data_IF_749743300570
#
_entry.id   IF_749743300570
#
_cell.length_a   1.000
_cell.length_b   1.000
_cell.length_c   1.000
_cell.angle_alpha   90.00
_cell.angle_beta   90.00
_cell.angle_gamma   90.00
#
_symmetry.space_group_name_H-M   'P 1'
#
loop_
_entity.id
_entity.type
_entity.pdbx_description
1 polymer ?
#
# COMPACT_ATOMS: atom_id res chain seq x y z
N UNK A 1 -17.44 9.07 -4.35
CA UNK A 1 -15.89 9.37 -4.55
C UNK A 1 -15.73 10.65 -5.41
N UNK A 2 -14.02 11.71 -4.46
CA UNK A 2 -13.59 12.61 -4.74
C UNK A 2 -12.21 13.06 -4.74
N UNK A 3 -11.33 13.68 -4.97
CA UNK A 3 -10.21 14.12 -4.62
C UNK A 3 -10.75 15.04 -3.09
N UNK A 4 -9.32 14.94 -2.36
CA UNK A 4 -9.47 15.49 -1.34
C UNK A 4 -9.49 17.00 -1.05
N UNK A 5 -8.82 17.66 -2.08
CA UNK A 5 -8.81 19.10 -2.54
C UNK A 5 -10.24 19.81 -2.86
N UNK A 6 -11.23 18.88 -3.49
CA UNK A 6 -12.40 19.14 -3.70
C UNK A 6 -13.70 19.58 -2.63
N UNK A 7 -13.03 18.64 -1.96
CA UNK A 7 -13.79 18.84 -0.18
C UNK A 7 -13.04 19.65 0.51
N UNK A 8 -11.64 19.20 0.57
CA UNK A 8 -11.06 20.84 1.47
C UNK A 8 -10.90 19.71 3.01
N UNK A 9 -9.32 19.54 3.58
CA UNK A 9 -9.63 19.40 4.78
C UNK A 9 -10.72 18.59 6.08
N UNK A 10 -11.10 20.49 6.46
CA UNK A 10 -12.02 20.34 7.21
C UNK A 10 -13.36 19.72 7.36
N UNK A 11 -13.72 19.51 6.57
CA UNK A 11 -14.78 18.31 5.60
C UNK A 11 -14.72 17.13 5.94
N UNK A 12 -13.34 16.29 6.38
CA UNK A 12 -12.57 14.92 5.96
C UNK A 12 -12.58 14.49 7.24
N UNK A 13 -13.31 13.31 7.67
CA UNK A 13 -12.46 12.33 8.83
C UNK A 13 -11.04 11.42 8.24
N UNK A 14 -10.14 12.19 9.38
CA UNK A 14 -8.79 11.11 9.23
C UNK A 14 -8.32 10.68 10.47
N UNK A 15 -8.01 9.06 10.49
CA UNK A 15 -7.66 8.87 11.39
C UNK A 15 -8.63 8.23 12.45
N UNK A 16 -9.61 7.87 11.67
CA UNK A 16 -10.61 6.80 12.49
C UNK A 16 -9.86 5.83 12.94
N UNK A 17 -10.38 4.95 14.17
CA UNK A 17 -9.77 3.64 13.45
C UNK A 17 -10.45 2.65 13.60
N UNK A 18 -12.19 3.21 13.73
CA UNK A 18 -13.25 2.12 13.91
C UNK A 18 -14.61 3.07 13.38
N UNK A 19 -15.41 2.04 13.41
CA UNK A 19 -16.59 2.51 12.91
C UNK A 19 -17.49 3.69 14.02
N UNK A 20 -17.13 3.35 15.21
CA UNK A 20 -17.73 3.71 16.10
C UNK A 20 -17.14 5.48 16.52
N UNK A 21 -15.78 5.61 15.84
CA UNK A 21 -15.28 6.93 15.97
C UNK A 21 -15.32 7.17 14.81
N UNK A 22 -15.48 6.68 13.46
CA UNK A 22 -16.20 7.26 12.23
C UNK A 22 -17.24 7.70 12.53
N UNK A 23 -18.47 7.51 13.15
CA UNK A 23 -19.47 7.85 13.40
C UNK A 23 -19.87 9.00 14.45
N UNK A 24 -19.01 8.91 15.42
CA UNK A 24 -18.60 9.86 16.44
C UNK A 24 -18.17 11.32 15.67
N UNK A 25 -17.49 11.19 14.44
CA UNK A 25 -16.96 12.71 14.07
C UNK A 25 -18.28 13.13 13.29
N UNK A 26 -19.49 12.42 13.47
CA UNK A 26 -20.17 13.22 12.19
C UNK A 26 -19.78 13.78 10.86
N UNK A 27 -18.35 13.34 10.34
CA UNK A 27 -18.61 14.24 9.27
C UNK A 27 -18.57 12.85 8.14
N UNK A 28 -18.99 13.70 6.49
CA UNK A 28 -19.29 13.33 5.57
C UNK A 28 -18.60 12.24 4.90
N UNK A 29 -17.11 12.76 5.16
CA UNK A 29 -15.94 12.28 3.93
C UNK A 29 -14.87 11.81 4.69
N UNK A 30 -14.04 10.40 4.37
CA UNK A 30 -13.47 9.65 5.11
C UNK A 30 -12.25 9.26 3.85
N UNK A 31 -10.91 9.04 4.10
CA UNK A 31 -9.69 8.46 2.92
C UNK A 31 -10.12 7.64 2.35
N UNK A 32 -10.03 7.44 0.95
CA UNK A 32 -10.50 5.98 0.68
C UNK A 32 -9.43 5.50 -0.19
N UNK A 33 -8.35 4.22 -0.43
CA UNK A 33 -7.84 4.09 -0.79
C UNK A 33 -8.06 3.08 -2.42
N UNK A 34 -7.94 3.89 -3.44
CA UNK A 34 -8.41 3.52 -4.61
C UNK A 34 -7.45 2.53 -5.59
N UNK A 35 -6.57 2.04 -4.87
CA UNK A 35 -4.93 1.70 -5.60
C UNK A 35 -4.49 2.74 -6.22
N UNK A 36 -4.27 2.70 -7.32
CA UNK A 36 -3.57 3.99 -8.49
C UNK A 36 -2.09 3.76 -9.01
N UNK A 37 -1.23 4.44 -9.44
CA UNK A 37 -0.19 3.83 -9.82
C UNK A 37 0.86 3.50 -9.09
N UNK A 38 1.72 2.51 -9.83
CA UNK A 38 2.60 1.80 -9.39
C UNK A 38 3.67 2.45 -8.16
N UNK A 39 3.86 1.87 -7.15
CA UNK A 39 4.57 2.58 -5.97
C UNK A 39 4.50 1.74 -5.09
N UNK A 40 5.48 1.41 -4.40
CA UNK A 40 6.00 0.71 -3.03
C UNK A 40 5.80 1.70 -1.48
N UNK A 41 5.93 0.86 -0.46
CA UNK A 41 6.45 1.68 0.89
C UNK A 41 5.06 2.33 0.97
N UNK A 42 4.67 3.24 0.72
CA UNK A 42 3.33 4.40 1.06
C UNK A 42 3.16 5.24 -0.09
N UNK A 43 1.90 5.73 -0.38
CA UNK A 43 1.12 7.10 -1.00
C UNK A 43 -0.12 6.14 -1.71
N UNK A 44 -0.58 7.29 -2.77
CA UNK A 44 -2.02 6.68 -4.10
C UNK A 44 -2.85 7.67 -3.02
N UNK A 45 -2.34 8.36 -1.74
CA UNK A 45 -3.79 8.94 -0.53
C UNK A 45 -4.46 10.49 -1.53
N UNK A 46 -5.20 10.28 -2.27
CA UNK A 46 -5.86 11.35 -3.33
C UNK A 46 -7.27 11.60 -2.94
N UNK A 47 -7.94 9.61 -2.90
CA UNK A 47 -9.31 10.34 -2.83
C UNK A 47 -10.32 10.39 -1.45
N UNK A 48 -11.10 10.73 -1.68
CA UNK A 48 -12.07 10.43 -0.17
C UNK A 48 -13.41 10.00 -0.77
N UNK A 49 -14.33 9.15 0.28
CA UNK A 49 -15.60 8.54 0.20
C UNK A 49 -16.57 8.95 0.68
N UNK A 50 -17.59 8.90 0.37
CA UNK A 50 -18.83 9.69 1.22
C UNK A 50 -19.40 8.25 2.30
N UNK A 51 -18.93 8.24 3.60
CA UNK A 51 -19.33 7.54 4.59
C UNK A 51 -20.36 7.40 5.60
N UNK A 52 -20.68 8.58 5.48
CA UNK A 52 -21.74 9.04 6.31
C UNK A 52 -22.90 8.65 6.92
N UNK A 53 -23.10 7.97 8.05
CA UNK A 53 -23.71 7.26 8.79
C UNK A 53 -23.83 5.99 8.36
N UNK A 54 -22.26 5.21 8.19
CA UNK A 54 -21.65 4.27 7.99
C UNK A 54 -22.70 3.75 5.87
N UNK A 55 -22.26 4.62 5.82
CA UNK A 55 -22.53 4.70 4.10
C UNK A 55 -23.85 4.70 3.32
N UNK A 56 -24.62 5.53 4.20
CA UNK A 56 -26.14 4.75 4.34
C UNK A 56 -26.83 5.08 2.68
N UNK A 57 -25.90 6.52 1.97
CA UNK A 57 -26.14 6.74 0.66
C UNK A 57 -25.43 5.90 -0.02
N UNK A 58 -24.71 5.10 0.16
CA UNK A 58 -23.77 4.34 -1.04
C UNK A 58 -24.57 3.19 -0.92
N UNK A 59 -25.05 2.71 0.25
CA UNK A 59 -26.03 1.33 0.33
C UNK A 59 -26.79 0.95 -0.17
N UNK A 60 -28.02 2.73 -0.54
CA UNK A 60 -29.13 2.72 -0.79
C UNK A 60 -28.85 3.11 -2.08
N UNK A 61 -27.66 3.03 -2.64
CA UNK A 61 -28.14 3.35 -3.70
C UNK A 61 -28.37 2.88 -4.74
N UNK A 62 -29.18 3.22 -5.79
CA UNK A 62 -30.69 2.48 -6.66
C UNK A 62 -29.92 3.11 -8.30
N UNK A 63 -29.53 2.42 -9.01
CA UNK A 63 -29.29 2.34 -10.88
C UNK A 63 -30.91 2.46 -11.32
N UNK A 64 -30.80 2.81 -12.51
CA UNK A 64 -31.87 2.90 -13.40
C UNK A 64 -32.67 1.85 -13.70
N UNK A 65 -32.23 0.84 -13.32
CA UNK A 65 -32.66 -0.84 -13.36
C UNK A 65 -33.74 -1.22 -12.07
N UNK A 66 -33.62 -0.35 -10.78
CA UNK A 66 -33.98 -0.38 -9.66
C UNK A 66 -33.33 -0.96 -9.17
N UNK A 67 -32.20 -1.52 -8.77
CA UNK A 67 -31.34 -2.51 -8.64
C UNK A 67 -30.64 -1.30 -7.79
N UNK A 68 -29.92 -2.09 -6.73
CA UNK A 68 -28.88 -1.60 -5.67
C UNK A 68 -27.81 -1.64 -6.24
N UNK A 69 -26.97 -0.36 -6.74
CA UNK A 69 -26.08 0.01 -7.63
C UNK A 69 -24.60 -0.03 -7.47
N UNK A 70 -24.62 -0.11 -5.88
CA UNK A 70 -23.26 -0.34 -4.93
C UNK A 70 -23.64 -1.34 -3.52
N UNK A 71 -22.63 -2.18 -3.64
CA UNK A 71 -22.42 -3.31 -2.87
C UNK A 71 -20.81 -3.17 -1.82
N UNK A 72 -20.65 -2.42 -0.83
CA UNK A 72 -20.00 -2.64 -0.02
C UNK A 72 -19.56 -3.67 0.71
N UNK A 73 -18.41 -4.53 0.18
CA UNK A 73 -18.20 -5.73 1.25
C UNK A 73 -16.99 -5.26 1.67
N UNK A 74 -16.57 -6.53 3.18
CA UNK A 74 -15.40 -6.23 3.81
C UNK A 74 -15.39 -5.06 4.53
N UNK A 75 -16.59 -4.74 4.86
CA UNK A 75 -16.69 -3.31 5.75
C UNK A 75 -15.99 -3.22 7.24
N UNK A 76 -16.09 -4.50 7.58
CA UNK A 76 -15.29 -4.90 8.86
C UNK A 76 -14.06 -4.47 9.18
N UNK A 77 -13.43 -4.04 7.78
CA UNK A 77 -11.72 -4.32 7.94
C UNK A 77 -11.74 -2.89 7.61
N UNK A 78 -12.84 -1.70 7.00
CA UNK A 78 -12.55 -0.25 7.28
C UNK A 78 -12.01 0.36 8.54
N UNK A 79 -11.34 0.86 8.43
CA UNK A 79 -10.89 1.93 9.56
C UNK A 79 -8.91 1.25 9.81
N UNK A 80 -9.20 -0.07 9.46
CA UNK A 80 -8.22 -0.50 9.93
C UNK A 80 -6.66 -0.16 9.51
N UNK A 81 -5.53 -0.13 10.16
CA UNK A 81 -3.80 -0.45 9.98
C UNK A 81 -3.70 -1.50 9.07
N UNK A 82 -2.65 -1.57 8.05
CA UNK A 82 -2.26 -2.92 7.50
C UNK A 82 -1.47 -2.07 6.20
N UNK A 83 -1.42 -3.41 4.84
CA UNK A 83 -0.81 -3.22 3.79
C UNK A 83 -1.89 -2.99 2.83
N UNK A 84 -1.55 -1.98 1.70
CA UNK A 84 -2.42 -2.31 0.58
C UNK A 84 -1.80 -1.93 -0.96
N UNK A 85 -2.29 -2.28 -1.49
CA UNK A 85 -2.00 -2.70 -3.52
C UNK A 85 -2.37 -2.02 -4.32
N UNK A 86 -1.91 -2.04 -5.38
CA UNK A 86 -2.79 -1.69 -6.91
C UNK A 86 -3.05 -3.33 -6.95
N UNK A 87 -4.64 -3.38 -7.51
CA UNK A 87 -4.76 -4.85 -7.75
C UNK A 87 -4.77 -4.89 -8.97
N UNK A 88 -4.56 -3.73 -9.97
CA UNK A 88 -4.42 -3.83 -11.58
C UNK A 88 -2.86 -3.23 -12.20
N UNK A 89 -1.45 -3.68 -12.05
CA UNK A 89 -0.85 -2.85 -12.64
C UNK A 89 0.02 -3.56 -13.34
N UNK A 90 0.13 -2.84 -14.67
CA UNK A 90 1.63 -3.30 -15.51
C UNK A 90 3.17 -2.60 -15.26
N UNK A 91 2.99 -2.74 -14.54
CA UNK A 91 4.86 -2.05 -13.92
C UNK A 91 5.34 -3.10 -12.38
N UNK A 92 4.59 -3.86 -12.45
CA UNK A 92 5.00 -5.19 -11.18
C UNK A 92 3.96 -4.93 -9.96
N UNK A 93 4.00 -5.37 -9.52
CA UNK A 93 3.68 -5.72 -7.84
C UNK A 93 4.23 -4.75 -6.90
N UNK A 94 3.34 -3.82 -6.19
CA UNK A 94 4.01 -2.41 -5.23
C UNK A 94 3.43 -2.52 -4.10
N UNK A 95 3.55 -2.74 -3.13
CA UNK A 95 2.28 -2.57 -1.72
C UNK A 95 3.44 -1.48 -0.97
N UNK A 96 2.31 -1.31 -0.20
CA UNK A 96 2.70 -0.08 0.55
C UNK A 96 1.78 -0.24 2.34
N UNK A 97 2.19 0.77 2.81
CA UNK A 97 1.66 0.89 4.40
C UNK A 97 0.06 1.57 4.28
N UNK A 98 -1.00 1.22 4.53
CA UNK A 98 -2.15 1.77 4.91
C UNK A 98 -2.10 2.26 6.19
N UNK A 99 -2.67 3.44 6.80
CA UNK A 99 -2.75 4.10 7.83
C UNK A 99 -4.28 3.84 8.33
N UNK A 100 -4.45 3.85 9.63
CA UNK A 100 -5.67 3.95 10.12
C UNK A 100 -6.35 5.07 9.76
N UNK A 101 -7.71 4.97 9.16
CA UNK A 101 -8.84 6.16 8.82
C UNK A 101 -9.16 5.80 7.54
N UNK A 102 -8.92 4.98 6.55
CA UNK A 102 -8.77 4.58 5.34
C UNK A 102 -10.55 3.63 5.14
N UNK A 103 -10.90 3.91 3.87
CA UNK A 103 -12.10 3.18 3.16
C UNK A 103 -11.40 1.99 2.21
N UNK A 104 -11.50 1.28 1.55
CA UNK A 104 -10.77 0.66 0.88
C UNK A 104 -11.73 -0.10 -0.12
N UNK A 105 -11.56 -0.48 -1.46
CA UNK A 105 -11.95 -1.28 -2.52
C UNK A 105 -10.92 -2.40 -3.11
N UNK A 106 -11.82 -2.92 -4.09
CA UNK A 106 -10.61 -4.46 -4.79
C UNK A 106 -9.68 -3.53 -5.59
N UNK A 107 -10.06 -2.85 -6.15
CA UNK A 107 -8.93 -1.77 -6.60
C UNK A 107 -7.42 -1.26 -5.64
N UNK A 108 -7.68 -1.01 -4.55
CA UNK A 108 -7.05 -1.13 -3.41
C UNK A 108 -7.11 -1.73 -2.46
N UNK A 109 -6.79 -3.03 -3.10
CA UNK A 109 -7.25 -4.23 -2.48
C UNK A 109 -5.96 -4.18 -0.67
N UNK A 110 -6.17 -4.72 0.25
CA UNK A 110 -6.05 -4.43 1.49
C UNK A 110 -5.56 -6.13 2.40
N UNK A 111 -4.62 -5.80 3.09
CA UNK A 111 -4.47 -6.98 3.64
C UNK A 111 -3.88 -6.70 5.15
N UNK A 112 -4.54 -7.57 6.59
CA UNK A 112 -4.56 -6.80 7.83
C UNK A 112 -3.89 -7.85 8.85
N UNK A 113 -2.80 -7.88 8.99
CA UNK A 113 -1.85 -8.40 9.86
C UNK A 113 -1.39 -8.27 10.71
N UNK A 114 -1.36 -9.05 12.15
CA UNK A 114 -1.16 -7.91 13.44
C UNK A 114 -0.33 -7.03 13.20
N UNK A 115 -0.59 -5.85 14.08
CA UNK A 115 0.21 -4.49 14.24
C UNK A 115 1.90 -4.82 13.53
N UNK A 116 1.95 -5.37 14.39
CA UNK A 116 3.80 -5.65 14.70
C UNK A 116 4.26 -6.55 13.81
N UNK A 117 3.45 -6.84 12.84
CA UNK A 117 3.97 -7.52 11.58
C UNK A 117 3.67 -7.01 10.61
N UNK A 118 3.31 -5.43 10.56
CA UNK A 118 2.63 -4.91 9.31
C UNK A 118 4.26 -4.37 8.74
N UNK A 119 5.33 -3.98 9.21
CA UNK A 119 6.06 -3.95 8.08
C UNK A 119 6.84 -4.97 8.20
N UNK A 120 7.68 -6.22 8.69
CA UNK A 120 7.19 -6.88 8.03
C UNK A 120 6.73 -7.93 6.60
N UNK A 121 5.63 -7.75 6.44
CA UNK A 121 5.03 -7.81 5.69
C UNK A 121 5.10 -7.23 4.43
N UNK A 122 5.05 -5.89 4.43
CA UNK A 122 5.70 -5.23 3.82
C UNK A 122 7.02 -5.62 3.48
N UNK A 123 8.35 -5.31 3.95
CA UNK A 123 9.18 -5.99 3.69
C UNK A 123 9.41 -7.05 2.38
N UNK A 124 8.48 -7.95 2.94
CA UNK A 124 8.47 -9.08 1.99
C UNK A 124 7.78 -8.68 1.02
N UNK A 125 6.40 -8.42 1.18
CA UNK A 125 5.57 -8.15 -0.22
C UNK A 125 6.44 -7.13 -1.08
N UNK A 126 7.26 -6.48 -1.18
CA UNK A 126 8.17 -5.54 -1.54
C UNK A 126 9.57 -6.10 -2.26
N UNK A 127 10.13 -7.33 -1.87
CA UNK A 127 11.21 -7.67 -2.40
C UNK A 127 10.70 -8.49 -3.33
N UNK A 128 12.35 -8.84 -4.54
CA UNK A 128 12.74 -9.35 -5.29
C UNK A 128 12.35 -11.24 -5.41
N UNK A 129 11.67 -11.78 -4.39
CA UNK A 129 11.29 -12.82 -4.37
C UNK A 129 10.09 -12.75 -4.56
N UNK A 130 9.47 -12.02 -3.62
CA UNK A 130 7.73 -11.83 -3.70
C UNK A 130 7.03 -11.60 -5.17
N UNK A 131 7.78 -10.63 -5.61
CA UNK A 131 7.69 -10.44 -6.98
C UNK A 131 7.69 -11.82 -7.90
N UNK A 132 8.85 -12.47 -7.74
CA UNK A 132 8.87 -13.67 -8.53
C UNK A 132 8.25 -14.59 -8.13
N UNK A 133 8.09 -15.01 -6.78
CA UNK A 133 6.56 -15.93 -6.61
C UNK A 133 5.52 -14.98 -6.92
N UNK A 134 4.95 -14.13 -7.22
CA UNK A 134 3.86 -14.04 -8.18
C UNK A 134 3.95 -13.79 -9.28
N UNK A 135 4.90 -13.58 -9.75
CA UNK A 135 4.79 -13.72 -11.29
C UNK A 135 4.60 -15.75 -11.84
N UNK A 136 5.17 -16.25 -10.70
CA UNK A 136 5.06 -18.05 -11.11
C UNK A 136 3.42 -18.28 -10.71
N UNK A 137 3.04 -17.69 -9.58
CA UNK A 137 1.68 -17.57 -9.01
C UNK A 137 0.44 -17.03 -9.70
N UNK A 138 0.93 -16.29 -10.38
CA UNK A 138 -0.03 -15.76 -11.38
C UNK A 138 0.31 -14.43 -12.14
N UNK A 139 0.59 -15.24 -13.95
CA UNK A 139 1.20 -14.26 -14.82
C UNK A 139 0.52 -13.40 -15.60
N UNK A 140 0.04 -13.11 -14.82
CA UNK A 140 -1.19 -11.97 -15.46
C UNK A 140 -1.18 -10.37 -14.71
N UNK A 141 -1.32 -9.23 -14.97
CA UNK A 141 -1.05 -7.96 -14.18
C UNK A 141 -1.92 -7.86 -12.97
N UNK A 142 -2.95 -8.64 -12.93
CA UNK A 142 -3.93 -8.49 -11.72
C UNK A 142 -3.72 -9.05 -10.59
N UNK A 143 -2.93 -8.24 -9.54
CA UNK A 143 -3.09 -8.72 -8.18
C UNK A 143 -3.93 -9.02 -6.71
N UNK A 144 -4.59 -10.46 -6.91
CA UNK A 144 -5.58 -10.94 -6.22
C UNK A 144 -5.11 -11.03 -4.61
N UNK A 145 -6.36 -10.86 -3.75
CA UNK A 145 -6.11 -11.10 -2.69
C UNK A 145 -5.66 -12.48 -2.03
N UNK A 146 -6.16 -13.45 -3.16
CA UNK A 146 -5.77 -14.76 -3.26
C UNK A 146 -4.37 -15.32 -2.91
N UNK A 147 -3.87 -14.07 -4.18
CA UNK A 147 -2.44 -14.30 -4.84
C UNK A 147 -1.28 -14.19 -3.63
N UNK A 148 -1.57 -12.89 -3.29
CA UNK A 148 -0.83 -12.01 -1.94
C UNK A 148 -1.09 -13.32 -0.71
N UNK A 149 -1.73 -13.51 -0.47
CA UNK A 149 -2.47 -15.01 0.45
C UNK A 149 -1.39 -16.47 0.63
N UNK A 150 -0.88 -16.27 -1.12
CA UNK A 150 0.21 -17.23 -1.08
C UNK A 150 1.46 -16.98 -0.70
N UNK A 151 1.80 -15.71 -0.78
CA UNK A 151 3.01 -15.42 -0.97
C UNK A 151 3.94 -16.15 1.30
N UNK A 152 5.03 -16.62 1.02
CA UNK A 152 5.17 -17.32 2.29
C UNK A 152 5.81 -15.87 3.06
N UNK A 153 5.05 -15.88 4.67
CA UNK A 153 5.79 -15.08 5.30
C UNK A 153 6.80 -15.67 6.27
N UNK A 154 7.63 -15.42 6.89
CA UNK A 154 8.58 -16.67 7.83
C UNK A 154 8.06 -16.24 9.35
N UNK A 155 7.46 -16.69 9.99
CA UNK A 155 6.51 -16.35 10.75
C UNK A 155 7.53 -16.83 12.50
N UNK A 156 9.02 -17.35 12.12
CA UNK A 156 9.84 -17.88 13.05
C UNK A 156 11.30 -17.20 13.07
N UNK A 157 11.46 -16.36 12.67
CA UNK A 157 12.70 -15.91 12.87
C UNK A 157 13.01 -14.24 13.33
N UNK A 158 12.99 -13.72 14.61
CA UNK A 158 12.69 -12.95 15.29
C UNK A 158 13.87 -11.81 15.16
N UNK A 159 15.02 -12.34 14.98
CA UNK A 159 16.17 -11.46 14.46
C UNK A 159 15.61 -10.92 13.19
N UNK A 160 15.10 -11.58 12.13
CA UNK A 160 15.54 -11.47 10.62
C UNK A 160 13.94 -10.37 10.45
N UNK A 161 12.84 -10.62 11.68
CA UNK A 161 11.71 -10.05 11.84
C UNK A 161 11.97 -8.28 11.89
N UNK A 162 12.94 -8.28 13.11
CA UNK A 162 13.18 -6.96 13.84
C UNK A 162 13.83 -6.10 12.21
N UNK A 163 15.00 -6.81 11.63
CA UNK A 163 15.51 -6.70 10.55
C UNK A 163 14.82 -6.13 9.70
N UNK A 164 13.94 -6.73 8.57
CA UNK A 164 13.27 -6.41 7.62
C UNK A 164 12.08 -5.56 8.40
N UNK A 165 11.32 -5.23 9.54
CA UNK A 165 10.79 -4.32 9.84
C UNK A 165 11.25 -2.66 10.25
N UNK A 166 12.70 -2.77 10.31
CA UNK A 166 13.64 -1.83 11.04
C UNK A 166 13.82 -1.19 9.13
N UNK A 167 14.29 -1.82 8.53
CA UNK A 167 14.48 -1.33 7.01
C UNK A 167 12.65 -0.87 6.39
N UNK A 168 11.65 -1.98 6.27
CA UNK A 168 10.54 -1.05 5.53
C UNK A 168 10.47 -0.19 6.44
N UNK A 169 10.41 0.06 8.00
CA UNK A 169 9.88 1.73 8.75
C UNK A 169 10.52 2.78 7.70
N UNK A 170 12.21 2.35 7.31
CA UNK A 170 13.11 3.78 7.03
C UNK A 170 12.71 4.02 5.59
N UNK A 171 11.77 2.55 4.92
CA UNK A 171 11.44 2.83 3.64
C UNK A 171 10.23 3.83 3.54
N UNK A 172 9.07 3.68 4.41
CA UNK A 172 8.29 3.97 4.65
C UNK A 172 8.29 5.85 4.85
N UNK A 173 9.11 5.82 5.87
CA UNK A 173 9.53 7.46 6.20
C UNK A 173 9.87 7.89 5.46
N UNK A 174 10.75 7.53 4.19
CA UNK A 174 11.12 8.29 2.61
C UNK A 174 10.09 8.64 2.50
N UNK A 175 9.59 7.34 1.68
CA UNK A 175 8.44 7.94 0.60
C UNK A 175 6.75 8.51 1.61
N UNK A 176 7.05 8.87 3.16
CA UNK A 176 6.02 9.69 3.45
C UNK A 176 6.61 10.56 3.47
N UNK A 177 8.19 11.31 3.36
CA UNK A 177 8.45 12.49 3.11
C UNK A 177 8.36 12.95 1.49
N UNK A 178 8.61 12.23 0.72
CA UNK A 178 7.63 12.86 -0.77
C UNK A 178 6.59 12.96 -0.78
N UNK A 179 5.52 12.04 0.06
CA UNK A 179 4.12 12.37 0.35
C UNK A 179 4.14 13.92 0.59
N UNK A 180 4.40 14.22 2.16
CA UNK A 180 4.34 15.95 2.23
C UNK A 180 5.05 16.44 1.49
N UNK A 181 6.05 16.66 0.05
CA UNK A 181 5.97 17.31 -0.41
C UNK A 181 5.44 17.22 -1.80
N UNK A 182 4.03 16.84 -2.01
CA UNK A 182 3.16 16.26 -3.66
C UNK A 182 2.10 17.08 -2.64
N UNK A 183 1.76 18.23 -3.44
CA UNK A 183 0.15 18.72 -3.58
C UNK A 183 -0.79 17.76 -3.94
N UNK A 184 -1.08 16.79 -4.43
CA UNK A 184 -2.25 16.11 -4.39
C UNK A 184 -2.25 14.76 -3.38
N UNK A 185 -1.23 14.57 -2.49
CA UNK A 185 -1.61 13.88 -1.16
C UNK A 185 -2.32 14.44 0.38
N UNK A 186 -2.93 13.93 0.90
CA UNK A 186 -3.21 14.22 2.06
C UNK A 186 -2.23 15.23 3.16
N UNK A 187 -1.32 14.13 3.35
CA UNK A 187 -0.18 14.74 4.15
C UNK A 187 0.61 15.93 3.35
N UNK A 188 0.44 16.59 1.97
CA UNK A 188 1.37 17.71 2.42
C UNK A 188 1.29 19.00 3.20
N UNK A 189 2.50 19.47 2.97
CA UNK A 189 2.89 20.01 4.21
C UNK A 189 3.25 21.08 2.85
N UNK A 190 4.43 21.42 2.28
CA UNK A 190 5.00 22.73 0.77
C UNK A 190 5.76 21.61 0.26
N UNK A 191 6.02 22.52 -1.30
CA UNK A 191 6.71 21.93 -2.00
C UNK A 191 8.54 21.16 -1.46
N UNK A 192 9.21 20.53 -2.63
CA UNK A 192 10.60 20.45 -1.83
C UNK A 192 11.27 22.14 -1.81
N UNK A 193 12.54 21.71 -1.34
CA UNK A 193 12.94 23.31 -1.01
C UNK A 193 13.64 23.52 -2.61
N UNK A 194 13.40 25.00 -3.01
CA UNK A 194 14.25 25.45 -3.99
C UNK A 194 15.06 25.14 -4.60
N UNK A 195 16.25 25.69 -3.60
CA UNK A 195 17.57 25.74 -3.62
C UNK A 195 18.43 23.69 -4.02
N UNK A 196 17.64 22.90 -3.00
CA UNK A 196 18.65 21.25 -2.77
C UNK A 196 17.40 20.87 -3.10
N UNK A 197 16.63 20.86 -3.14
CA UNK A 197 14.89 19.79 -3.61
C UNK A 197 15.26 18.54 -4.34
N UNK A 198 15.94 19.12 -5.60
CA UNK A 198 16.63 17.91 -6.44
C UNK A 198 17.57 17.21 -6.08
N UNK A 199 18.34 18.09 -4.97
CA UNK A 199 19.69 16.84 -4.48
C UNK A 199 19.08 16.20 -3.59
N UNK A 200 18.11 16.49 -2.76
CA UNK A 200 17.51 15.57 -1.53
C UNK A 200 16.44 14.75 -1.99
N UNK A 201 16.05 14.64 -3.13
CA UNK A 201 15.15 13.92 -4.05
C UNK A 201 16.37 12.69 -4.57
N UNK A 202 17.45 13.41 -4.99
CA UNK A 202 18.22 12.20 -5.53
C UNK A 202 18.72 11.03 -4.10
N UNK A 203 19.22 12.06 -3.59
CA UNK A 203 20.07 11.18 -2.37
C UNK A 203 18.83 10.76 -1.16
N UNK A 204 17.78 10.89 -1.10
CA UNK A 204 16.28 9.63 -0.88
C UNK A 204 16.02 8.86 -1.78
N UNK A 205 16.35 8.39 -3.05
CA UNK A 205 16.47 7.94 -3.83
C UNK A 205 17.38 7.07 -4.43
N UNK A 206 18.56 6.96 -3.80
CA UNK A 206 20.15 6.41 -3.53
C UNK A 206 19.58 5.50 -2.51
N UNK A 207 19.31 6.08 -0.95
CA UNK A 207 18.85 5.92 -0.03
C UNK A 207 18.09 4.63 0.32
N UNK A 208 16.68 5.20 -0.43
CA UNK A 208 15.73 3.86 -0.96
C UNK A 208 16.24 2.67 -1.41
N UNK A 209 16.70 2.64 -2.76
CA UNK A 209 17.58 1.64 -3.50
C UNK A 209 18.39 1.12 -2.62
N UNK A 210 19.18 1.84 -2.22
CA UNK A 210 20.09 0.68 -0.65
C UNK A 210 19.39 0.20 0.07
N UNK A 211 18.08 0.00 1.40
CA UNK A 211 17.07 -0.02 1.62
C UNK A 211 16.44 -1.17 1.08
N UNK A 212 15.77 -0.96 -0.37
CA UNK A 212 15.50 -2.29 -1.41
C UNK A 212 16.33 -3.35 -1.07
N UNK A 213 17.55 -3.55 -1.55
CA UNK A 213 18.49 -4.22 -1.72
C UNK A 213 18.80 -4.93 -0.76
N UNK A 214 19.03 -4.10 0.83
CA UNK A 214 19.50 -4.82 1.92
C UNK A 214 17.68 -5.62 2.32
N UNK A 215 16.78 -5.55 2.31
CA UNK A 215 15.51 -5.78 2.04
C UNK A 215 15.78 -7.33 1.67
N UNK A 216 16.48 -7.31 0.40
CA UNK A 216 16.48 -8.77 -0.56
C UNK A 216 17.37 -9.51 0.12
N UNK A 217 18.48 -9.21 0.38
CA UNK A 217 19.31 -9.94 0.93
C UNK A 217 19.12 -10.26 2.21
N UNK A 218 18.41 -9.73 3.49
CA UNK A 218 18.01 -10.45 4.35
C UNK A 218 16.78 -11.76 4.23
N UNK A 219 15.98 -11.24 2.93
CA UNK A 219 14.61 -12.21 2.57
C UNK A 219 15.66 -13.45 1.72
N UNK A 220 16.68 -13.20 0.77
CA UNK A 220 17.54 -14.32 0.62
C UNK A 220 18.26 -14.65 1.50
N UNK A 221 18.77 -14.96 2.64
CA UNK A 221 19.27 -14.90 3.82
C UNK A 221 18.05 -16.22 4.82
N UNK A 222 17.14 -15.33 4.83
CA UNK A 222 16.26 -15.82 5.92
C UNK A 222 15.49 -17.09 5.49
N UNK A 223 15.03 -16.84 3.78
CA UNK A 223 14.29 -17.79 3.10
C UNK A 223 14.98 -19.43 2.36
N UNK A 224 16.66 -19.09 3.29
CA UNK A 224 17.47 -19.86 2.37
C UNK A 224 18.07 -20.51 1.21
N UNK A 225 17.59 -19.09 0.00
CA UNK A 225 17.95 -18.99 -1.28
C UNK A 225 19.51 -18.51 -1.35
N UNK A 226 19.86 -20.15 -1.90
CA UNK A 226 21.67 -20.51 -2.31
C UNK A 226 21.77 -18.95 -3.58
N UNK A 227 23.00 -19.52 -3.98
CA UNK A 227 23.16 -18.46 -4.90
C UNK A 227 22.84 -18.24 -6.36
N UNK A 228 22.67 -19.98 -6.96
CA UNK A 228 21.52 -19.93 -7.52
C UNK A 228 19.99 -19.48 -7.98
N UNK A 229 19.80 -19.83 -6.76
CA UNK A 229 18.13 -19.30 -6.34
C UNK A 229 18.53 -17.87 -6.65
N UNK A 230 19.05 -17.18 -6.31
CA UNK A 230 18.92 -15.78 -6.33
C UNK A 230 19.04 -15.25 -7.52
N UNK A 231 20.32 -15.54 -8.27
CA UNK A 231 20.82 -15.43 -10.05
C UNK A 231 19.92 -15.97 -10.68
N UNK A 232 18.93 -16.64 -10.20
CA UNK A 232 17.67 -17.43 -10.80
C UNK A 232 16.38 -16.27 -11.06
N UNK A 233 16.29 -15.93 -9.91
CA UNK A 233 15.27 -14.92 -9.49
C UNK A 233 15.77 -13.56 -10.01
N UNK A 234 17.05 -12.91 -9.95
CA UNK A 234 17.65 -12.02 -10.81
C UNK A 234 17.25 -11.94 -12.40
N UNK A 235 17.56 -13.09 -12.93
CA UNK A 235 17.51 -12.97 -14.44
C UNK A 235 16.52 -13.35 -14.74
N UNK A 236 15.12 -13.82 -14.07
CA UNK A 236 13.85 -14.30 -14.58
C UNK A 236 13.22 -12.74 -14.36
N UNK A 237 13.11 -11.71 -13.07
CA UNK A 237 12.89 -10.20 -12.87
C UNK A 237 13.41 -9.36 -14.17
N UNK A 238 14.55 -9.64 -14.60
CA UNK A 238 15.24 -9.04 -15.62
C UNK A 238 14.84 -8.84 -17.10
N UNK A 239 14.87 -10.60 -17.50
CA UNK A 239 14.17 -10.66 -18.93
C UNK A 239 12.60 -10.24 -19.32
N UNK A 240 11.84 -9.74 -18.61
CA UNK A 240 10.96 -9.50 -18.20
C UNK A 240 9.18 -10.28 -19.47
N UNK A 241 10.09 -11.86 -19.11
CA UNK A 241 9.00 -12.94 -19.43
C UNK A 241 8.62 -13.18 -18.28
N UNK A 242 8.35 -12.15 -17.09
CA UNK A 242 7.20 -12.47 -15.87
C UNK A 242 6.65 -10.93 -16.49
N UNK A 243 5.95 -10.71 -16.99
CA UNK A 243 4.84 -9.56 -17.68
C UNK A 243 5.32 -8.15 -16.11
N UNK A 244 6.06 -7.46 -16.26
CA UNK A 244 6.37 -6.40 -15.58
C UNK A 244 4.91 -5.03 -15.78
#
# INVERSE_FOLDING_TARGET
MRFWWEVGKPRIAFGCKNHVEAQATQKKWFPYMKGGAYRKWYGNQEYVVNWYKDGVEIKNLVGENGRVASRPQNTDFYFREGVTWTDLSSAGFGARYLPQGFIFDVKGSSGFPPEDLIPEVLAVLNSKWSQYALAIFNPTVSFQVGDIARVPVLEKNRLSSQILSGLAHRAIIIRQQESTENETAFDFIAPPPWVNGPELAIQRRIELAELEQRVDEEIYRSYGLSGDDQQTIEEELLKGNIIV
#
